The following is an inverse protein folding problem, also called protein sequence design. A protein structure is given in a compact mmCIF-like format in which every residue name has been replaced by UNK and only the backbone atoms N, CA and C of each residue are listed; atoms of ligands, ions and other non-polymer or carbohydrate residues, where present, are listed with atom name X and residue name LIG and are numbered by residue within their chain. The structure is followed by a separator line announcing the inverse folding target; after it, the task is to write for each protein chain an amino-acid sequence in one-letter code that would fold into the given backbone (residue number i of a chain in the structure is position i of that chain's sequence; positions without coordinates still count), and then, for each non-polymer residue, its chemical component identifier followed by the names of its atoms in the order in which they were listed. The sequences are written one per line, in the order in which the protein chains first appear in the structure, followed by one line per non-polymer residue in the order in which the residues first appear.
data_IF_183231138671
#
_entry.id   IF_183231138671
#
_cell.length_a   1.000
_cell.length_b   1.000
_cell.length_c   1.000
_cell.angle_alpha   90.00
_cell.angle_beta   90.00
_cell.angle_gamma   90.00
#
_symmetry.space_group_name_H-M   'P 1'
#
loop_
_entity.id
_entity.type
_entity.pdbx_description
1 polymer ?
#
# COMPACT_ATOMS: atom_id res chain seq x y z
N UNK A 1 2.27 6.24 23.74
CA UNK A 1 2.55 5.62 22.57
C UNK A 1 2.90 7.09 21.56
N UNK A 2 3.45 8.35 22.01
CA UNK A 2 3.67 9.69 20.94
C UNK A 2 4.59 9.38 20.24
N UNK A 3 5.57 9.15 20.41
CA UNK A 3 6.43 8.97 19.25
C UNK A 3 6.27 8.00 18.17
N UNK A 4 5.23 6.93 18.30
CA UNK A 4 5.39 6.05 17.40
C UNK A 4 4.77 6.97 15.87
N UNK A 5 3.21 7.95 16.43
CA UNK A 5 2.60 8.85 15.72
C UNK A 5 3.32 9.80 14.99
N UNK A 6 4.21 10.52 15.76
CA UNK A 6 5.17 11.44 15.00
C UNK A 6 6.19 11.00 14.03
N UNK A 7 6.51 9.55 14.20
CA UNK A 7 7.69 9.35 13.23
C UNK A 7 6.53 8.58 11.94
N UNK A 8 5.55 8.10 11.92
CA UNK A 8 4.12 8.08 10.81
C UNK A 8 4.16 9.34 10.13
N UNK A 9 3.78 10.21 10.79
CA UNK A 9 3.54 11.73 10.34
C UNK A 9 4.83 11.78 9.67
N UNK A 10 5.63 12.13 10.10
CA UNK A 10 7.35 12.04 9.01
C UNK A 10 7.13 11.53 7.47
N UNK A 11 6.98 10.17 7.80
CA UNK A 11 7.07 9.56 6.59
C UNK A 11 6.06 9.68 5.76
N UNK A 12 5.00 10.35 6.09
CA UNK A 12 3.58 10.49 5.61
C UNK A 12 3.59 11.66 4.82
N UNK A 13 4.34 13.26 5.51
CA UNK A 13 5.18 14.07 4.58
C UNK A 13 6.01 13.99 3.27
N UNK A 14 6.38 12.80 3.11
CA UNK A 14 7.69 12.50 2.27
C UNK A 14 6.36 12.42 0.68
N UNK A 15 5.37 11.87 0.57
CA UNK A 15 4.21 11.86 -0.25
C UNK A 15 4.12 12.86 -0.46
N UNK A 16 4.36 14.15 -0.09
CA UNK A 16 4.28 15.59 -0.88
C UNK A 16 5.39 15.99 -1.30
N UNK A 17 6.49 15.28 -1.02
CA UNK A 17 7.88 15.92 -1.52
C UNK A 17 8.30 15.22 -3.06
N UNK A 18 7.46 15.36 -3.70
CA UNK A 18 7.99 14.67 -5.01
C UNK A 18 8.87 15.06 -5.51
N UNK A 19 10.01 15.88 -5.39
CA UNK A 19 11.12 16.14 -5.75
C UNK A 19 11.98 15.25 -5.78
N UNK A 20 11.74 14.17 -4.29
CA UNK A 20 12.64 12.83 -3.93
C UNK A 20 12.05 11.81 -4.59
N UNK A 21 11.33 12.13 -5.12
CA UNK A 21 11.22 10.22 -5.53
C UNK A 21 12.08 9.78 -7.17
N UNK A 22 12.75 8.70 -6.73
CA UNK A 22 13.50 8.12 -7.12
C UNK A 22 13.02 6.74 -8.04
N UNK A 23 12.02 6.52 -7.89
CA UNK A 23 11.61 5.49 -8.26
C UNK A 23 10.14 5.41 -8.92
N UNK A 24 9.65 4.89 -10.08
CA UNK A 24 8.34 4.85 -10.68
C UNK A 24 7.43 3.54 -10.76
N UNK A 25 6.61 3.96 -10.07
CA UNK A 25 5.07 2.56 -10.66
C UNK A 25 4.09 2.32 -11.44
N UNK A 26 4.60 1.83 -12.52
CA UNK A 26 3.74 2.21 -13.41
C UNK A 26 2.45 0.59 -13.86
N UNK A 27 1.02 1.58 -14.03
CA UNK A 27 0.18 0.58 -14.45
C UNK A 27 -0.63 0.74 -15.30
N UNK A 28 -0.37 0.56 -16.82
CA UNK A 28 -1.07 1.13 -18.05
C UNK A 28 -0.81 2.48 -19.25
N UNK A 29 -1.42 3.04 -18.60
CA UNK A 29 -1.39 4.68 -18.68
C UNK A 29 -1.27 5.31 -17.41
N UNK A 30 -1.16 4.68 -16.17
CA UNK A 30 -0.92 5.69 -14.91
C UNK A 30 0.55 5.68 -14.33
N UNK A 31 1.35 6.65 -14.02
CA UNK A 31 2.84 6.33 -13.42
C UNK A 31 2.40 7.19 -12.35
N UNK A 32 2.75 6.31 -10.89
CA UNK A 32 2.91 6.71 -9.64
C UNK A 32 4.62 6.88 -9.19
N UNK A 33 4.99 8.37 -9.03
CA UNK A 33 6.14 8.46 -8.63
C UNK A 33 6.35 8.63 -7.28
N UNK A 34 7.51 7.35 -6.27
CA UNK A 34 7.25 6.86 -5.34
C UNK A 34 9.10 6.88 -5.01
N UNK A 35 9.25 6.85 -3.67
CA UNK A 35 10.75 7.09 -2.82
C UNK A 35 10.86 5.51 -2.82
N UNK A 36 12.07 4.94 -3.34
CA UNK A 36 12.70 3.77 -2.92
C UNK A 36 13.03 3.90 -1.57
N UNK A 37 13.85 4.94 -1.17
CA UNK A 37 13.92 4.78 0.51
C UNK A 37 12.08 4.01 1.12
N UNK A 38 11.08 4.38 1.09
CA UNK A 38 9.69 3.96 1.26
C UNK A 38 9.88 2.67 0.79
N UNK A 39 9.90 1.91 -0.24
CA UNK A 39 9.99 0.61 -0.89
C UNK A 39 11.03 -0.13 0.18
N UNK A 40 12.16 0.34 0.62
CA UNK A 40 13.18 -0.40 1.30
C UNK A 40 12.31 -0.78 2.69
N UNK A 41 11.48 -0.02 3.18
CA UNK A 41 11.20 -0.32 4.64
C UNK A 41 9.72 -1.02 4.69
N UNK A 42 9.46 -1.49 3.55
CA UNK A 42 8.31 -2.62 3.75
C UNK A 42 8.72 -4.10 2.84
N UNK A 43 9.74 -3.72 2.13
CA UNK A 43 10.14 -5.24 1.56
C UNK A 43 12.04 -5.29 0.91
N UNK A 44 12.13 -6.44 0.99
CA UNK A 44 13.97 -6.20 0.56
C UNK A 44 13.71 -6.82 -1.02
N UNK A 45 12.63 -7.43 -1.34
CA UNK A 45 12.14 -7.79 -2.34
C UNK A 45 12.11 -6.47 -3.84
N UNK A 46 11.25 -5.80 -3.05
CA UNK A 46 11.26 -4.15 -3.80
C UNK A 46 12.25 -3.48 -4.31
N UNK A 47 13.24 -3.40 -2.86
CA UNK A 47 15.11 -2.96 -3.15
C UNK A 47 15.95 -3.72 -4.37
N UNK A 48 15.54 -4.98 -4.58
CA UNK A 48 16.00 -5.70 -5.83
C UNK A 48 15.57 -5.70 -6.73
N UNK A 49 14.50 -5.38 -6.62
CA UNK A 49 13.25 -5.45 -7.87
C UNK A 49 13.90 -4.05 -8.70
N UNK A 50 14.73 -3.92 -9.95
CA UNK A 50 15.36 -3.37 -11.17
C UNK A 50 15.84 -2.42 -10.89
N UNK A 51 17.68 -2.25 -10.95
CA UNK A 51 18.05 -0.94 -10.79
C UNK A 51 17.75 -0.04 -11.64
N UNK A 52 17.26 -0.48 -12.66
CA UNK A 52 16.45 1.09 -13.03
C UNK A 52 15.44 1.96 -12.60
N UNK A 53 14.93 1.34 -11.67
CA UNK A 53 14.11 2.49 -10.33
C UNK A 53 12.90 2.45 -10.76
N UNK A 54 12.31 1.27 -11.87
CA UNK A 54 11.00 1.45 -12.27
C UNK A 54 10.18 -0.44 -12.25
N UNK A 55 8.92 0.18 -11.46
CA UNK A 55 8.12 -1.55 -11.39
C UNK A 55 6.54 -1.44 -12.13
N UNK A 56 6.79 -2.22 -12.95
CA UNK A 56 5.56 -2.47 -14.00
C UNK A 56 4.67 -3.01 -13.66
N UNK A 57 3.03 -2.73 -12.74
CA UNK A 57 2.29 -3.26 -12.67
C UNK A 57 0.69 -3.31 -13.34
N UNK A 58 1.30 -3.40 -14.74
CA UNK A 58 0.21 -3.03 -15.54
C UNK A 58 -0.88 -4.41 -15.70
N UNK A 59 -0.58 -5.43 -15.16
CA UNK A 59 -1.56 -6.90 -14.91
C UNK A 59 -2.34 -6.37 -13.40
N UNK A 60 -2.05 -5.54 -13.33
CA UNK A 60 -3.05 -4.89 -11.36
C UNK A 60 -3.50 -4.10 -12.06
N UNK A 61 -5.12 -4.11 -11.00
CA UNK A 61 -5.96 -3.02 -11.38
C UNK A 61 -5.39 -1.65 -11.37
N UNK A 62 -5.41 -0.23 -11.82
CA UNK A 62 -4.33 0.65 -11.11
C UNK A 62 -5.44 1.19 -10.20
N UNK A 63 -6.61 0.63 -9.68
CA UNK A 63 -7.29 1.22 -8.32
C UNK A 63 -6.24 1.03 -7.05
N UNK A 64 -6.29 -0.81 -6.95
CA UNK A 64 -4.98 -1.60 -6.24
C UNK A 64 -3.81 -1.16 -6.33
N UNK A 65 -3.41 -0.77 -7.60
CA UNK A 65 -1.85 0.04 -7.32
C UNK A 65 -1.82 1.41 -6.56
N UNK A 66 -2.79 2.40 -6.78
CA UNK A 66 -2.90 3.40 -5.96
C UNK A 66 -3.24 3.37 -4.11
N UNK A 67 -4.14 1.81 -4.43
CA UNK A 67 -4.27 1.99 -2.66
C UNK A 67 -2.66 1.34 -1.70
N UNK A 68 -2.27 0.52 -3.03
CA UNK A 68 -0.52 -0.07 -2.61
C UNK A 68 0.48 1.22 -2.39
N UNK A 69 0.57 2.06 -3.27
CA UNK A 69 1.47 3.49 -3.09
C UNK A 69 0.51 4.31 -1.48
N UNK A 70 -0.69 4.16 -1.38
CA UNK A 70 -1.01 4.69 -0.27
C UNK A 70 -0.57 3.89 1.16
N UNK A 71 -0.69 2.59 1.03
CA UNK A 71 -0.38 1.57 2.24
C UNK A 71 1.31 2.21 2.58
N UNK A 72 1.99 2.11 1.52
CA UNK A 72 3.39 2.40 1.84
C UNK A 72 3.89 3.38 2.68
N UNK A 73 2.53 4.86 2.77
CA UNK A 73 2.91 6.04 3.24
C UNK A 73 2.41 6.08 4.25
N UNK A 74 0.98 5.58 4.76
CA UNK A 74 0.27 5.46 5.68
C UNK A 74 0.13 4.21 6.53
N UNK A 75 0.98 3.25 5.81
CA UNK A 75 0.39 1.86 6.18
C UNK A 75 -1.23 1.55 6.67
N UNK A 76 -1.81 1.84 6.02
CA UNK A 76 -2.82 2.06 6.19
C UNK A 76 -3.79 2.10 4.67
N UNK A 77 -4.76 1.01 3.74
CA UNK A 77 -5.31 1.46 2.80
C UNK A 77 -6.60 1.69 3.38
N UNK A 78 -7.63 2.94 2.24
CA UNK A 78 -8.43 2.85 2.29
C UNK A 78 -9.00 2.13 2.28
N UNK A 79 -10.47 1.36 3.11
CA UNK A 79 -11.14 -0.49 3.06
C UNK A 79 -12.48 0.13 2.57
N UNK A 80 -12.61 1.69 2.12
CA UNK A 80 -13.98 2.24 1.60
C UNK A 80 -14.60 1.10 0.47
N UNK A 81 -13.31 0.89 -0.57
CA UNK A 81 -13.90 -0.17 -1.25
C UNK A 81 -14.16 -1.40 -1.03
N UNK A 82 -14.95 -2.32 -0.57
CA UNK A 82 -15.52 -3.42 0.11
C UNK A 82 -15.23 -4.59 -1.14
N UNK A 83 -15.25 -4.37 -2.26
CA UNK A 83 -14.78 -5.37 -2.81
C UNK A 83 -13.94 -6.61 -2.53
N UNK A 84 -14.10 -7.40 -2.27
CA UNK A 84 -13.28 -8.69 -1.79
C UNK A 84 -12.52 -9.18 -2.99
N UNK A 85 -12.74 -8.67 -4.19
CA UNK A 85 -11.84 -9.06 -5.37
C UNK A 85 -10.81 -8.37 -5.28
N UNK A 86 -10.77 -6.96 -4.57
CA UNK A 86 -9.77 -5.75 -4.10
C UNK A 86 -8.83 -6.32 -3.74
N UNK A 87 -9.34 -6.89 -2.39
CA UNK A 87 -8.43 -7.33 -1.88
C UNK A 87 -7.30 -8.63 -1.56
N UNK A 88 -8.13 -9.30 -2.38
CA UNK A 88 -7.82 -10.67 -2.67
C UNK A 88 -6.32 -10.19 -4.11
N UNK A 89 -6.82 -9.06 -4.72
CA UNK A 89 -5.89 -8.58 -5.87
C UNK A 89 -5.08 -7.99 -5.07
N UNK A 90 -4.69 -7.35 -4.18
CA UNK A 90 -3.87 -6.81 -3.09
C UNK A 90 -2.83 -7.74 -2.91
N UNK A 91 -3.77 -8.59 -2.10
CA UNK A 91 -2.94 -9.92 -1.36
C UNK A 91 -1.92 -10.36 -2.09
N UNK A 92 -2.28 -10.59 -3.47
CA UNK A 92 -1.55 -11.60 -4.44
C UNK A 92 -0.47 -10.62 -4.84
N UNK A 93 -0.63 -8.73 -4.89
CA UNK A 93 0.52 -8.72 -4.82
C UNK A 93 1.77 -8.30 -4.18
N UNK A 94 1.16 -8.10 -2.58
CA UNK A 94 1.85 -8.14 -1.49
C UNK A 94 2.38 -9.58 -1.26
N UNK A 95 1.96 -10.49 -1.84
CA UNK A 95 2.29 -11.85 -1.19
C UNK A 95 3.59 -12.27 -2.49
N UNK A 96 3.29 -11.42 -3.90
CA UNK A 96 4.84 -11.50 -4.82
C UNK A 96 5.48 -10.74 -4.38
N UNK A 97 5.75 -9.60 -3.65
CA UNK A 97 6.60 -8.95 -3.59
C UNK A 97 7.36 -8.87 -1.82
N UNK A 98 6.40 -9.73 -1.24
CA UNK A 98 6.89 -10.36 -0.15
C UNK A 98 6.66 -9.07 1.33
N UNK A 99 5.59 -8.12 1.00
CA UNK A 99 5.13 -7.06 2.22
C UNK A 99 4.47 -7.65 2.96
N UNK A 100 4.77 -8.39 4.16
CA UNK A 100 4.58 -9.07 5.02
C UNK A 100 3.51 -8.40 6.30
N UNK A 101 4.07 -7.23 6.16
CA UNK A 101 2.82 -6.21 6.95
C UNK A 101 1.57 -6.19 6.61
N UNK A 102 1.67 -6.31 4.84
CA UNK A 102 0.38 -5.67 4.11
C UNK A 102 -0.15 -7.14 4.62
N UNK A 103 0.12 -8.52 4.43
CA UNK A 103 -0.24 -9.34 4.13
C UNK A 103 -1.29 -9.80 5.48
N UNK A 104 -0.67 -9.42 6.82
CA UNK A 104 -1.16 -9.57 7.97
C UNK A 104 -2.95 -8.66 8.07
N UNK A 105 -2.49 -7.34 7.56
CA UNK A 105 -3.40 -6.20 7.66
C UNK A 105 -4.77 -6.85 6.87
N UNK A 106 -4.21 -7.00 5.78
CA UNK A 106 -5.44 -7.61 4.48
C UNK A 106 -5.89 -9.30 5.56
N UNK A 107 -5.05 -9.66 6.01
CA UNK A 107 -5.59 -11.35 6.53
C UNK A 107 -6.56 -10.76 7.70
N UNK A 108 -5.99 -9.88 8.70
CA UNK A 108 -6.75 -9.31 9.70
C UNK A 108 -8.36 -8.79 9.58
N UNK A 109 -8.13 -8.48 8.41
CA UNK A 109 -9.73 -7.96 8.02
C UNK A 109 -10.64 -8.57 8.19
N UNK A 110 -9.78 -9.90 6.82
CA UNK A 110 -11.02 -10.73 6.19
C UNK A 110 -11.70 -11.14 8.12
N UNK A 111 -11.09 -11.67 8.96
CA UNK A 111 -11.48 -12.13 10.36
C UNK A 111 -12.38 -11.47 11.12
N UNK A 112 -12.84 -10.05 10.53
CA UNK A 112 -13.50 -8.86 11.48
C UNK A 112 -14.39 -8.03 10.87
N UNK A 113 -14.95 -9.05 9.67
CA UNK A 113 -16.34 -9.09 9.40
C UNK A 113 -17.02 -10.29 9.96
N UNK A 114 -17.27 -9.94 11.63
CA UNK A 114 -18.17 -10.50 12.40
C UNK A 114 -18.79 -9.85 13.56
N UNK A 115 -18.66 -8.53 13.27
CA UNK A 115 -18.95 -7.25 14.45
C UNK A 115 -19.82 -5.89 13.75
N UNK A 116 -20.47 -6.15 12.63
CA UNK A 116 -21.58 -5.27 12.39
C UNK A 116 -23.01 -5.35 13.65
N UNK A 117 -22.48 -4.72 14.73
CA UNK A 117 -23.51 -3.94 15.68
C UNK A 117 -24.02 -2.81 14.99
N UNK A 118 -25.34 -3.49 14.02
CA UNK A 118 -26.35 -2.55 14.38
C UNK A 118 -26.67 -1.20 15.51
N UNK A 119 -26.47 -0.19 14.77
CA UNK A 119 -27.02 1.26 15.05
C UNK A 119 -27.78 1.00 14.02
N UNK A 120 -29.12 1.24 13.85
CA UNK A 120 -30.22 2.27 12.98
C UNK A 120 -30.42 2.49 14.32
N UNK A 121 -30.38 4.22 14.14
CA UNK A 121 -30.81 5.05 15.00
C UNK A 121 -32.23 5.39 14.41
N UNK A 122 -32.91 5.61 15.27
CA UNK A 122 -34.51 5.74 15.21
C UNK A 122 -34.94 7.02 14.87
#
# INVERSE_FOLDING_TARGET
MAGDQAKLAAISRLVTLSSLTDFSITCGNRTWHVHRLVLAMHSDCLMRVREDGELDLSRVSPEVVGALVEYFYKFDYGREQEAPDYHMELLVVANHYDIIALKDLASGSSSRVSGRSTEILI
#
